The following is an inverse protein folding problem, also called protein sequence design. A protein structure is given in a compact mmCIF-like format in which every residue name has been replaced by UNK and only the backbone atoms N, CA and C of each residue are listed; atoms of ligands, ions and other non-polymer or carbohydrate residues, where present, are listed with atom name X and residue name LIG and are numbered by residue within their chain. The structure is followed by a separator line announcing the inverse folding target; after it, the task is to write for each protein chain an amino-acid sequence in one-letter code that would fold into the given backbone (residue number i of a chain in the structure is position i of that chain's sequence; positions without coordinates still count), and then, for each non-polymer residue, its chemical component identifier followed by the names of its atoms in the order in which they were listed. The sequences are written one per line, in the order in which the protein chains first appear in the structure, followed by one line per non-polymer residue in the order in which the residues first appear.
data_IF_558167566736
#
_entry.id   IF_558167566736
#
_cell.length_a   1.000
_cell.length_b   1.000
_cell.length_c   1.000
_cell.angle_alpha   90.00
_cell.angle_beta   90.00
_cell.angle_gamma   90.00
#
_symmetry.space_group_name_H-M   'P 1'
#
loop_
_entity.id
_entity.type
_entity.pdbx_description
1 polymer ?
#
# COMPACT_ATOMS: atom_id res chain seq x y z
N UNK A 1 -23.73 24.51 47.80
CA UNK A 1 -25.05 23.41 46.47
C UNK A 1 -24.41 24.12 45.46
N UNK A 2 -24.55 22.73 44.16
CA UNK A 2 -24.46 22.67 42.85
C UNK A 2 -25.54 23.40 41.98
N UNK A 3 -25.29 24.03 41.14
CA UNK A 3 -26.20 24.00 39.90
C UNK A 3 -25.28 24.43 38.47
N UNK A 4 -25.78 23.57 37.83
CA UNK A 4 -24.79 23.02 36.00
C UNK A 4 -25.32 24.56 35.09
N UNK A 5 -24.83 25.20 34.53
CA UNK A 5 -24.93 25.64 33.45
C UNK A 5 -23.95 25.69 32.15
N UNK A 6 -23.49 24.11 31.74
CA UNK A 6 -22.76 23.90 30.66
C UNK A 6 -23.24 24.61 29.53
N UNK A 7 -23.21 26.08 29.25
CA UNK A 7 -23.14 26.46 27.10
C UNK A 7 -22.50 25.68 26.16
N UNK A 8 -23.51 24.19 25.91
CA UNK A 8 -22.71 23.28 24.69
C UNK A 8 -22.54 23.79 23.52
N UNK A 9 -20.85 24.03 23.49
CA UNK A 9 -20.14 24.30 22.60
C UNK A 9 -20.74 22.90 21.61
N UNK A 10 -21.36 23.87 20.41
CA UNK A 10 -21.52 23.34 19.24
C UNK A 10 -20.63 23.02 18.55
N UNK A 11 -19.74 21.67 18.98
CA UNK A 11 -18.78 21.34 18.06
C UNK A 11 -19.68 20.78 16.37
N UNK A 12 -19.20 22.04 15.90
CA UNK A 12 -19.68 21.72 14.04
C UNK A 12 -18.49 20.54 13.79
N UNK A 13 -19.51 19.21 13.59
CA UNK A 13 -18.91 18.31 13.15
C UNK A 13 -18.32 18.76 11.79
N UNK A 14 -16.81 18.87 11.88
CA UNK A 14 -16.19 18.70 10.73
C UNK A 14 -17.02 16.96 9.63
N UNK A 15 -17.71 17.75 8.77
CA UNK A 15 -17.95 16.66 7.53
C UNK A 15 -16.42 16.18 7.28
N UNK A 16 -16.41 14.92 7.82
CA UNK A 16 -15.27 14.79 7.03
C UNK A 16 -15.37 14.11 5.56
N UNK A 17 -14.54 14.73 4.87
CA UNK A 17 -14.61 14.63 3.49
C UNK A 17 -14.37 13.15 3.51
N UNK A 18 -15.78 12.30 2.86
CA UNK A 18 -15.35 10.89 2.99
C UNK A 18 -14.29 10.33 1.52
N UNK A 19 -13.59 10.05 1.50
CA UNK A 19 -12.36 9.59 1.09
C UNK A 19 -13.20 8.84 -0.12
N UNK A 20 -13.84 9.35 -1.49
CA UNK A 20 -14.66 8.53 -2.34
C UNK A 20 -13.69 7.36 -2.73
N UNK A 21 -13.47 6.50 -2.13
CA UNK A 21 -12.52 5.31 -2.90
C UNK A 21 -13.63 4.70 -3.62
N UNK A 22 -12.73 5.31 -5.39
CA UNK A 22 -13.27 4.86 -6.62
C UNK A 22 -13.54 3.43 -5.94
N UNK A 23 -14.38 2.71 -7.00
CA UNK A 23 -14.36 1.50 -7.16
C UNK A 23 -12.79 1.17 -7.77
N UNK A 24 -12.24 -0.23 -7.22
CA UNK A 24 -10.98 -0.34 -7.77
C UNK A 24 -11.43 -0.62 -9.67
N UNK A 25 -10.02 -0.37 -10.03
CA UNK A 25 -10.14 -1.17 -11.37
C UNK A 25 -10.72 -1.73 -11.93
N UNK A 26 -10.88 -2.26 -13.06
CA UNK A 26 -11.33 -3.83 -13.46
C UNK A 26 -10.15 -3.93 -13.94
N UNK A 27 -9.73 -5.23 -12.98
CA UNK A 27 -8.46 -6.20 -13.13
C UNK A 27 -8.33 -6.36 -14.80
N UNK A 28 -9.30 -6.25 -15.17
CA UNK A 28 -9.05 -7.34 -16.88
C UNK A 28 -9.15 -6.11 -17.62
N UNK A 29 -9.33 -5.13 -16.98
CA UNK A 29 -9.14 -3.69 -17.82
C UNK A 29 -7.90 -3.53 -18.46
N UNK A 30 -8.15 -2.61 -20.10
CA UNK A 30 -7.04 -2.69 -20.94
C UNK A 30 -5.85 -1.68 -20.13
N UNK A 31 -6.50 -0.67 -19.41
CA UNK A 31 -5.27 -0.25 -18.82
C UNK A 31 -4.85 -0.82 -17.72
N UNK A 32 -5.46 -1.32 -17.01
CA UNK A 32 -5.06 -2.63 -15.61
C UNK A 32 -4.10 -3.47 -16.23
N UNK A 33 -4.12 -4.05 -17.12
CA UNK A 33 -3.61 -4.97 -18.28
C UNK A 33 -2.14 -4.86 -18.44
N UNK A 34 -2.26 -3.08 -19.10
CA UNK A 34 -0.94 -2.40 -19.49
C UNK A 34 0.16 -2.27 -18.42
N UNK A 35 -0.78 -2.04 -17.54
CA UNK A 35 -0.19 -1.62 -15.97
C UNK A 35 0.75 -2.78 -14.85
N UNK A 36 0.15 -3.84 -15.24
CA UNK A 36 0.45 -4.81 -15.16
C UNK A 36 1.71 -5.52 -15.63
N UNK A 37 1.19 -5.34 -16.88
CA UNK A 37 2.80 -5.49 -17.67
C UNK A 37 3.91 -4.69 -17.52
N UNK A 38 4.06 -3.88 -17.29
CA UNK A 38 5.09 -2.32 -16.71
C UNK A 38 5.62 -3.10 -15.68
N UNK A 39 4.73 -3.26 -14.53
CA UNK A 39 5.06 -3.14 -13.60
C UNK A 39 6.10 -4.96 -13.48
N UNK A 40 5.62 -6.09 -14.26
CA UNK A 40 5.92 -7.41 -14.30
C UNK A 40 7.30 -7.23 -15.46
N UNK A 41 7.52 -6.35 -15.88
CA UNK A 41 8.97 -6.26 -16.77
C UNK A 41 9.70 -5.50 -15.77
N UNK A 42 9.56 -4.99 -15.01
CA UNK A 42 10.19 -4.20 -14.19
C UNK A 42 10.63 -4.81 -12.88
N UNK A 43 9.80 -5.91 -12.15
CA UNK A 43 9.32 -6.41 -10.87
C UNK A 43 10.70 -7.03 -10.36
N UNK A 44 11.92 -7.43 -10.69
CA UNK A 44 12.84 -7.53 -10.66
C UNK A 44 13.60 -6.54 -9.28
N UNK A 45 13.85 -5.50 -10.32
CA UNK A 45 14.45 -3.98 -10.04
C UNK A 45 13.61 -3.19 -8.81
N UNK A 46 11.85 -3.46 -8.83
CA UNK A 46 10.85 -3.53 -8.00
C UNK A 46 11.43 -4.18 -6.53
N UNK A 47 11.22 -5.15 -6.81
CA UNK A 47 11.45 -6.20 -5.68
C UNK A 47 12.88 -5.86 -4.84
N UNK A 48 13.84 -5.25 -5.38
CA UNK A 48 15.41 -4.42 -4.73
C UNK A 48 15.39 -3.44 -4.29
N UNK A 49 14.46 -2.72 -4.84
CA UNK A 49 14.14 -1.85 -4.04
C UNK A 49 13.97 -1.29 -3.00
N UNK A 50 12.72 -2.78 -3.12
CA UNK A 50 12.06 -2.80 -1.66
C UNK A 50 12.65 -3.94 -0.71
N UNK A 51 14.11 -3.84 -0.89
CA UNK A 51 15.04 -5.33 -0.21
C UNK A 51 14.21 -6.44 0.11
N UNK A 52 13.58 -6.61 -0.82
CA UNK A 52 12.78 -8.18 -1.21
C UNK A 52 13.68 -8.72 -2.10
N UNK A 53 14.16 -10.02 -2.07
CA UNK A 53 15.14 -11.49 -2.64
C UNK A 53 13.83 -11.60 -4.23
N UNK A 54 14.49 -11.23 -5.51
CA UNK A 54 14.17 -11.92 -6.30
C UNK A 54 14.14 -13.41 -6.42
N UNK A 55 12.77 -14.13 -6.51
CA UNK A 55 13.00 -15.41 -6.37
C UNK A 55 13.46 -16.55 -7.15
N UNK A 56 13.51 -15.50 -8.49
CA UNK A 56 14.80 -16.77 -9.36
C UNK A 56 16.26 -16.30 -9.43
N UNK A 57 16.61 -14.98 -8.38
CA UNK A 57 17.86 -14.22 -8.05
C UNK A 57 18.60 -15.95 -7.30
N UNK A 58 19.35 -16.21 -8.09
CA UNK A 58 20.40 -17.92 -7.51
C UNK A 58 20.77 -17.33 -6.46
N UNK A 59 20.11 -16.53 -5.08
CA UNK A 59 21.22 -16.97 -3.55
C UNK A 59 22.26 -17.68 -3.99
N UNK A 60 23.35 -17.61 -4.68
CA UNK A 60 24.60 -18.09 -4.31
C UNK A 60 24.79 -18.81 -2.82
N UNK A 61 24.21 -20.05 -2.72
CA UNK A 61 24.07 -21.19 -1.34
C UNK A 61 25.63 -20.83 -1.49
N UNK A 62 25.98 -20.26 -0.65
CA UNK A 62 27.69 -20.19 0.05
C UNK A 62 27.99 -21.15 -0.01
N UNK A 63 29.03 -21.93 -0.26
CA UNK A 63 30.10 -23.29 -0.19
C UNK A 63 30.08 -23.06 1.14
N UNK A 64 29.08 -24.25 2.01
CA UNK A 64 29.13 -23.79 3.48
C UNK A 64 31.17 -24.61 3.65
N UNK A 65 31.55 -23.40 4.33
CA UNK A 65 33.31 -23.84 4.77
C UNK A 65 33.04 -24.87 5.70
N UNK A 66 33.41 -25.79 5.43
CA UNK A 66 33.84 -26.66 5.97
C UNK A 66 34.99 -26.39 6.69
N UNK A 67 35.15 -26.30 7.67
CA UNK A 67 36.36 -25.96 9.15
C UNK A 67 36.67 -26.74 9.53
#
# INVERSE_FOLDING_TARGET
MAEKGKKDGQKKKKKKDRLIMRPPPDPTSAPAVRNAYHMSFNAAIFLKIRGLPWPFDKKEKKPKKEE
#
